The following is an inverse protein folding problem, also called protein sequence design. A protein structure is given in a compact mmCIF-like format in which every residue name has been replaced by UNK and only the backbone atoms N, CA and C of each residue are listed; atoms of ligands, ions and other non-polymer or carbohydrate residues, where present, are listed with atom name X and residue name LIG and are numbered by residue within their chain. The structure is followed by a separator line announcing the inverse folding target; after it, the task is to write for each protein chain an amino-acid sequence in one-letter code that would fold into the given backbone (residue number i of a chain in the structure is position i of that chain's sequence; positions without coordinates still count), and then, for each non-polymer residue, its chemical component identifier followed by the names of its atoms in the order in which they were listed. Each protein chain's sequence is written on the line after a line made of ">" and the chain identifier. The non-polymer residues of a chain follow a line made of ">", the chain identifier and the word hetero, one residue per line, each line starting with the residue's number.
data_IF_172031710672
#
_entry.id   IF_172031710672
#
_cell.length_a   1.000
_cell.length_b   1.000
_cell.length_c   1.000
_cell.angle_alpha   90.00
_cell.angle_beta   90.00
_cell.angle_gamma   90.00
#
_symmetry.space_group_name_H-M   'P 1'
#
loop_
_entity.id
_entity.type
_entity.pdbx_description
1 polymer ?
#
# COMPACT_ATOMS: atom_id res chain seq x y z
N UNK A 1 33.35 43.71 52.23
CA UNK A 1 32.50 42.47 51.95
C UNK A 1 31.57 43.13 50.47
N UNK A 2 31.84 42.19 49.59
CA UNK A 2 31.49 42.10 47.41
C UNK A 2 30.23 42.06 47.31
N UNK A 3 29.39 41.69 47.22
CA UNK A 3 28.41 40.67 46.85
C UNK A 3 28.07 40.99 45.26
N UNK A 4 28.74 39.45 44.83
CA UNK A 4 28.04 39.64 43.20
C UNK A 4 26.95 39.08 42.89
N UNK A 5 26.22 39.51 42.35
CA UNK A 5 24.82 39.15 41.39
C UNK A 5 24.91 38.17 40.65
N UNK A 6 24.57 36.82 41.00
CA UNK A 6 24.46 35.48 39.64
C UNK A 6 23.41 36.09 38.90
N UNK A 7 24.17 36.54 37.48
CA UNK A 7 22.97 36.30 36.45
C UNK A 7 22.76 34.95 35.58
N UNK A 8 21.78 34.36 35.84
CA UNK A 8 21.29 33.22 35.61
C UNK A 8 21.02 33.56 33.85
N UNK A 9 21.34 32.96 32.98
CA UNK A 9 21.06 32.78 31.74
C UNK A 9 20.49 32.15 31.34
N UNK A 10 19.47 31.98 31.15
CA UNK A 10 18.19 30.99 30.54
C UNK A 10 18.04 31.34 28.80
N UNK A 11 18.38 29.93 28.57
CA UNK A 11 18.84 29.66 26.85
C UNK A 11 17.57 29.10 26.41
N UNK A 12 16.43 30.10 25.82
CA UNK A 12 15.75 29.31 25.30
C UNK A 12 15.88 28.71 23.95
N UNK A 13 15.68 27.78 23.86
CA UNK A 13 16.19 26.56 22.56
C UNK A 13 14.61 26.44 21.48
N UNK A 14 14.58 27.18 20.90
CA UNK A 14 13.25 27.23 19.93
C UNK A 14 13.40 26.01 19.17
N UNK A 15 13.02 24.89 19.82
CA UNK A 15 13.03 23.87 18.63
C UNK A 15 11.79 24.18 17.55
N UNK A 16 12.49 24.14 16.23
CA UNK A 16 12.09 24.33 14.71
C UNK A 16 11.19 23.10 14.45
N UNK A 17 9.73 23.07 14.84
CA UNK A 17 8.93 21.67 14.23
C UNK A 17 8.87 21.76 13.03
N UNK A 18 9.84 21.17 11.62
CA UNK A 18 9.08 21.46 10.64
C UNK A 18 7.99 20.42 10.32
N UNK A 19 6.40 21.04 10.70
CA UNK A 19 5.37 20.63 9.80
C UNK A 19 5.38 20.28 8.58
N UNK A 20 5.56 19.17 8.05
CA UNK A 20 5.92 19.14 6.35
C UNK A 20 3.96 18.95 6.45
N UNK A 21 3.65 20.12 6.02
CA UNK A 21 2.23 20.33 5.52
C UNK A 21 2.43 19.47 4.23
N UNK A 22 1.91 17.80 4.28
CA UNK A 22 1.28 17.70 3.12
C UNK A 22 0.20 18.42 2.16
N UNK A 23 -0.23 18.74 0.84
CA UNK A 23 -1.31 19.25 1.11
C UNK A 23 -2.48 18.41 0.96
N UNK A 24 -3.01 18.58 1.97
CA UNK A 24 -4.27 17.37 1.96
C UNK A 24 -5.31 17.53 0.68
N UNK A 25 -5.60 16.50 0.35
CA UNK A 25 -6.66 16.13 -0.29
C UNK A 25 -8.11 16.80 -0.51
N UNK A 26 -8.50 17.61 -1.64
CA UNK A 26 -9.96 18.79 -1.14
C UNK A 26 -11.45 17.89 -1.65
N UNK A 27 -12.09 17.04 -0.82
CA UNK A 27 -13.19 16.39 -2.17
C UNK A 27 -13.67 17.63 -1.94
N UNK A 28 -14.61 17.31 -3.37
CA UNK A 28 -15.68 18.25 -3.73
C UNK A 28 -16.53 17.58 -5.21
N UNK A 29 -17.39 17.76 -5.21
CA UNK A 29 -18.79 17.13 -5.79
C UNK A 29 -17.96 17.78 -7.21
N UNK A 30 -18.28 16.51 -8.36
CA UNK A 30 -17.75 16.67 -9.61
C UNK A 30 -19.07 16.00 -10.31
N UNK A 31 -19.43 17.21 -10.99
CA UNK A 31 -20.68 16.96 -12.12
C UNK A 31 -20.09 16.61 -13.49
N UNK A 32 -19.03 17.16 -13.60
CA UNK A 32 -18.56 16.81 -15.67
C UNK A 32 -17.37 15.79 -14.94
N UNK A 33 -16.97 14.81 -14.21
CA UNK A 33 -16.31 13.72 -14.44
C UNK A 33 -15.75 13.10 -15.55
N UNK A 34 -14.57 12.78 -16.07
CA UNK A 34 -14.72 11.57 -17.37
C UNK A 34 -13.95 10.55 -16.75
N UNK A 35 -13.39 9.82 -17.51
CA UNK A 35 -12.54 8.46 -17.52
C UNK A 35 -11.73 8.35 -18.54
N UNK A 36 -10.24 7.67 -17.90
CA UNK A 36 -9.42 7.37 -18.23
C UNK A 36 -9.46 5.48 -18.10
N UNK A 37 -9.29 5.21 -19.62
CA UNK A 37 -8.81 3.75 -19.73
C UNK A 37 -7.99 2.96 -20.37
N UNK A 38 -7.57 1.83 -20.14
CA UNK A 38 -6.47 1.65 -20.92
C UNK A 38 -5.51 0.31 -20.22
N UNK A 39 -4.88 -0.58 -21.07
CA UNK A 39 -4.73 -1.70 -20.92
C UNK A 39 -3.05 -1.62 -21.02
N UNK A 40 -2.43 -2.26 -19.51
CA UNK A 40 -0.72 -2.07 -19.53
C UNK A 40 -0.21 -3.71 -20.19
N UNK A 41 0.75 -2.94 -21.03
CA UNK A 41 1.52 -4.11 -21.76
C UNK A 41 2.18 -4.06 -21.41
N UNK A 42 2.74 -6.12 -21.00
CA UNK A 42 4.26 -6.04 -20.85
C UNK A 42 4.86 -6.82 -22.64
N UNK A 43 6.19 -6.01 -22.28
CA UNK A 43 7.11 -5.97 -23.18
C UNK A 43 8.52 -6.97 -23.58
N UNK A 44 8.59 -7.75 -22.97
CA UNK A 44 9.67 -8.67 -22.53
C UNK A 44 9.58 -9.59 -22.67
N UNK A 45 10.85 -10.70 -22.03
CA UNK A 45 10.37 -12.17 -22.07
C UNK A 45 9.78 -12.40 -20.45
N UNK A 46 8.65 -12.84 -20.66
CA UNK A 46 8.02 -13.37 -19.45
C UNK A 46 8.78 -14.05 -18.71
N UNK A 47 8.93 -13.36 -17.20
CA UNK A 47 9.47 -14.64 -16.60
C UNK A 47 9.26 -15.51 -15.62
N UNK A 48 9.91 -16.76 -15.72
CA UNK A 48 9.58 -18.02 -14.76
C UNK A 48 8.90 -17.74 -13.59
N UNK A 49 7.80 -18.12 -13.13
CA UNK A 49 7.51 -18.32 -12.00
C UNK A 49 8.50 -18.78 -10.80
N UNK A 50 8.43 -18.39 -9.76
CA UNK A 50 9.64 -18.41 -8.73
C UNK A 50 9.31 -19.94 -7.85
N UNK A 51 10.07 -20.80 -7.91
CA UNK A 51 9.74 -22.12 -7.14
C UNK A 51 9.94 -22.20 -5.88
N UNK A 52 9.32 -22.25 -4.79
CA UNK A 52 9.26 -22.34 -3.40
C UNK A 52 9.03 -23.99 -2.69
N UNK A 53 10.16 -24.49 -1.83
CA UNK A 53 9.55 -25.47 -1.35
C UNK A 53 8.61 -25.34 0.03
N UNK A 54 7.58 -26.35 0.11
CA UNK A 54 6.85 -26.20 1.26
C UNK A 54 7.46 -26.75 2.25
N UNK A 55 8.27 -26.79 2.80
CA UNK A 55 8.74 -27.43 4.42
C UNK A 55 8.41 -27.14 5.97
N UNK A 56 7.17 -26.76 6.26
CA UNK A 56 6.27 -26.66 7.11
C UNK A 56 4.58 -26.83 7.24
N UNK A 57 3.90 -26.90 7.91
CA UNK A 57 2.47 -26.71 7.63
C UNK A 57 1.90 -27.68 6.54
N UNK A 58 2.25 -28.51 6.31
CA UNK A 58 2.09 -29.27 4.71
C UNK A 58 0.85 -30.24 4.98
N UNK A 59 0.23 -30.00 6.20
CA UNK A 59 -1.43 -30.35 6.13
C UNK A 59 -2.19 -29.49 5.91
N UNK A 60 -1.87 -27.98 5.28
CA UNK A 60 -2.50 -26.83 5.79
C UNK A 60 -2.34 -26.40 4.00
N UNK A 61 -0.31 -25.79 4.03
CA UNK A 61 0.09 -25.23 2.62
C UNK A 61 -0.08 -26.29 1.47
N UNK A 62 0.08 -27.52 1.72
CA UNK A 62 0.63 -28.65 0.94
C UNK A 62 1.55 -29.06 1.09
N UNK A 63 1.94 -30.48 0.12
CA UNK A 63 3.35 -30.86 -0.48
C UNK A 63 3.74 -30.44 -1.53
N UNK A 64 5.03 -30.41 -1.46
CA UNK A 64 6.08 -30.36 -2.64
C UNK A 64 6.49 -29.16 -2.61
N UNK A 65 6.17 -27.69 -4.45
CA UNK A 65 6.24 -27.26 -4.11
C UNK A 65 5.37 -25.78 -4.90
N UNK A 66 5.68 -25.02 -4.46
CA UNK A 66 4.80 -24.11 -4.94
C UNK A 66 5.44 -22.95 -5.84
N UNK A 67 4.73 -22.78 -6.98
CA UNK A 67 5.35 -21.92 -7.78
C UNK A 67 4.16 -20.45 -8.16
N UNK A 68 4.80 -19.20 -7.75
CA UNK A 68 4.61 -17.66 -7.71
C UNK A 68 5.11 -17.41 -8.98
N UNK A 69 3.80 -17.09 -9.43
CA UNK A 69 3.93 -15.68 -10.60
C UNK A 69 4.21 -14.28 -9.84
N UNK A 70 5.15 -14.10 -9.88
CA UNK A 70 4.94 -12.05 -9.90
C UNK A 70 5.02 -11.20 -10.68
N UNK A 71 5.13 -12.06 -12.06
CA UNK A 71 4.77 -10.94 -13.13
C UNK A 71 3.47 -12.00 -14.01
N UNK A 72 2.24 -11.32 -13.91
CA UNK A 72 1.39 -12.25 -14.32
C UNK A 72 1.16 -11.13 -15.89
N UNK A 73 1.56 -12.05 -16.80
CA UNK A 73 1.24 -11.78 -18.70
C UNK A 73 0.16 -12.47 -18.80
N UNK A 74 -0.75 -12.12 -19.34
CA UNK A 74 -2.42 -12.43 -19.64
C UNK A 74 -2.02 -11.94 -21.34
N UNK A 75 -2.11 -12.55 -21.95
CA UNK A 75 -2.40 -12.31 -23.60
C UNK A 75 -1.57 -10.42 -23.59
N UNK A 76 -0.84 -10.43 -23.63
CA UNK A 76 0.51 -9.47 -23.51
C UNK A 76 -0.02 -8.46 -22.24
N UNK A 77 -0.72 -8.58 -21.59
CA UNK A 77 -1.59 -7.37 -20.49
C UNK A 77 -0.88 -7.97 -19.24
N UNK A 78 -0.34 -6.93 -18.40
CA UNK A 78 0.46 -7.05 -17.45
C UNK A 78 -0.49 -7.25 -15.90
N UNK A 79 -1.23 -8.06 -15.45
CA UNK A 79 -1.97 -8.25 -14.31
C UNK A 79 -0.83 -7.69 -13.13
N UNK A 80 -2.09 -7.26 -11.89
CA UNK A 80 -1.46 -6.61 -10.56
C UNK A 80 -0.98 -5.23 -10.93
N UNK A 81 -0.95 -4.91 -11.90
CA UNK A 81 -0.58 -2.72 -12.33
C UNK A 81 -1.55 -2.09 -11.48
N UNK A 82 -1.27 -1.00 -10.87
CA UNK A 82 -1.81 0.11 -10.64
C UNK A 82 -1.80 1.34 -11.05
N UNK A 83 -2.33 1.73 -11.33
CA UNK A 83 -2.29 3.08 -12.54
C UNK A 83 -3.10 4.14 -11.53
N UNK A 84 -2.36 5.05 -11.35
CA UNK A 84 -2.83 6.03 -10.20
C UNK A 84 -2.51 7.70 -10.92
N UNK A 85 -3.50 8.63 -10.64
CA UNK A 85 -3.27 9.94 -10.84
C UNK A 85 -2.01 10.84 -9.82
N UNK A 86 -0.71 11.18 -10.02
CA UNK A 86 0.02 12.39 -9.40
C UNK A 86 -0.92 13.22 -8.76
N UNK A 87 -0.43 13.94 -8.04
CA UNK A 87 -0.44 15.44 -7.60
C UNK A 87 -1.98 15.77 -7.90
N UNK A 88 -2.94 15.03 -7.50
CA UNK A 88 -4.36 15.76 -7.53
C UNK A 88 -4.34 16.59 -6.16
N UNK A 89 -4.98 17.35 -6.24
CA UNK A 89 -5.16 18.35 -5.09
C UNK A 89 -6.94 17.96 -4.69
N UNK A 90 -7.46 17.87 -5.52
CA UNK A 90 -9.37 17.90 -4.95
C UNK A 90 -9.87 16.85 -6.31
N UNK A 91 -10.83 16.28 -5.69
CA UNK A 91 -11.55 15.06 -6.77
C UNK A 91 -12.86 14.70 -5.85
N UNK A 92 -13.43 13.92 -6.46
CA UNK A 92 -14.54 12.75 -5.76
C UNK A 92 -13.77 12.70 -4.27
N UNK A 93 -14.88 12.15 -3.26
CA UNK A 93 -14.55 11.71 -1.85
C UNK A 93 -14.17 10.03 -2.67
N UNK A 94 -13.64 9.96 -1.41
CA UNK A 94 -13.06 8.49 -1.65
C UNK A 94 -14.10 7.57 -1.15
N UNK A 95 -13.96 6.49 -2.24
CA UNK A 95 -15.09 5.44 -1.90
C UNK A 95 -15.18 4.86 -0.34
N UNK A 96 -15.78 4.30 0.27
CA UNK A 96 -15.66 3.40 1.73
C UNK A 96 -15.13 2.27 1.21
N UNK A 97 -13.96 2.09 0.81
CA UNK A 97 -13.20 0.89 0.45
C UNK A 97 -12.67 0.20 1.76
N UNK A 98 -13.58 -0.87 2.02
CA UNK A 98 -12.88 -1.44 3.09
C UNK A 98 -12.18 -3.10 2.26
N UNK A 99 -11.05 -3.30 2.41
CA UNK A 99 -10.19 -4.00 1.54
C UNK A 99 -10.53 -5.31 2.14
N UNK A 100 -10.53 -6.41 1.54
CA UNK A 100 -10.06 -7.61 2.51
C UNK A 100 -8.96 -8.31 2.06
N UNK A 101 -8.33 -9.11 2.55
CA UNK A 101 -6.93 -9.30 2.72
C UNK A 101 -7.34 -10.60 3.69
N UNK A 102 -7.44 -12.03 2.55
CA UNK A 102 -7.85 -13.28 3.18
C UNK A 102 -6.29 -14.17 3.25
N UNK A 103 -6.78 -14.81 3.76
CA UNK A 103 -5.39 -16.22 4.22
C UNK A 103 -5.64 -17.23 4.39
N UNK A 104 -5.64 -18.25 2.75
CA UNK A 104 -5.88 -18.69 2.54
C UNK A 104 -5.11 -19.68 1.12
N UNK A 105 -5.17 -21.54 2.27
CA UNK A 105 -3.95 -22.25 1.59
C UNK A 105 -2.40 -21.54 1.52
N UNK A 106 -1.92 -20.82 2.83
CA UNK A 106 -0.96 -20.09 2.66
C UNK A 106 -0.42 -19.54 2.31
N UNK A 107 -1.18 -18.69 1.48
CA UNK A 107 -1.28 -17.31 0.23
C UNK A 107 -2.19 -16.40 1.19
N UNK A 108 -1.33 -14.87 0.63
CA UNK A 108 -2.56 -13.91 1.32
C UNK A 108 -3.12 -13.50 -0.32
N UNK A 109 -4.71 -13.36 -0.05
CA UNK A 109 -5.47 -12.47 -1.19
C UNK A 109 -5.77 -11.79 -1.18
N UNK A 110 -6.14 -10.48 -2.05
CA UNK A 110 -5.75 -10.68 -3.48
C UNK A 110 -4.01 -10.37 -3.03
N UNK A 111 -3.39 -11.08 -4.08
CA UNK A 111 -1.89 -10.39 -4.14
C UNK A 111 -1.67 -9.02 -3.88
N UNK A 112 -2.18 -8.08 -4.72
CA UNK A 112 -2.21 -6.55 -4.99
C UNK A 112 -3.95 -6.20 -4.74
N UNK A 113 -3.61 -4.86 -3.57
CA UNK A 113 -4.61 -3.77 -3.57
C UNK A 113 -4.55 -2.86 -3.21
N UNK A 114 -6.06 -1.81 -3.52
CA UNK A 114 -5.18 -0.05 -3.49
C UNK A 114 -6.48 0.09 -2.40
N UNK A 115 -5.90 0.96 -1.46
CA UNK A 115 -6.96 1.54 -0.72
C UNK A 115 -6.63 3.12 -0.50
N UNK A 116 -7.35 3.54 0.29
CA UNK A 116 -7.15 5.14 0.48
C UNK A 116 -6.66 5.06 2.10
N UNK A 117 -5.42 6.23 2.43
CA UNK A 117 -5.28 6.71 3.66
C UNK A 117 -6.45 6.90 4.51
N UNK A 118 -6.79 6.03 5.70
CA UNK A 118 -7.64 6.26 6.57
C UNK A 118 -8.38 5.07 6.09
N UNK A 119 -8.66 4.12 5.13
CA UNK A 119 -9.23 3.22 4.63
C UNK A 119 -8.78 1.94 6.09
N UNK A 120 -9.81 1.04 6.11
CA UNK A 120 -9.60 -0.44 6.42
C UNK A 120 -9.41 -1.48 5.94
N UNK A 121 -9.00 -2.17 6.65
CA UNK A 121 -8.61 -3.91 5.45
C UNK A 121 -9.16 -4.50 6.92
N UNK A 122 -9.94 -5.36 6.12
CA UNK A 122 -10.72 -6.84 6.82
C UNK A 122 -9.92 -8.26 6.38
N UNK A 123 -9.08 -8.38 7.58
CA UNK A 123 -8.04 -9.85 7.49
C UNK A 123 -8.78 -10.74 8.09
N UNK A 124 -9.17 -11.78 6.84
CA UNK A 124 -9.91 -13.00 7.37
C UNK A 124 -8.46 -14.11 7.18
N UNK A 125 -8.85 -15.32 7.98
CA UNK A 125 -7.71 -16.00 8.13
C UNK A 125 -8.95 -17.81 7.99
N UNK A 126 -8.85 -18.36 6.86
CA UNK A 126 -9.31 -19.19 6.14
C UNK A 126 -8.29 -20.29 6.00
N UNK A 127 -7.85 -20.69 7.27
CA UNK A 127 -7.09 -21.58 7.91
C UNK A 127 -7.35 -22.77 8.74
N UNK A 128 -8.26 -23.79 7.93
CA UNK A 128 -8.37 -24.66 8.79
C UNK A 128 -7.19 -25.85 9.23
N UNK A 129 -7.24 -25.40 11.32
CA UNK A 129 -6.29 -26.67 11.89
C UNK A 129 -6.71 -27.35 11.73
#
# INVERSE_FOLDING_TARGET
>A
MMKMPLIAATTLVAGSLCLNAQAAYKEVSVTNGGSVSGKVLFTGKDPKPKVYAITKDNSVCGEGNREIDFVKVTNGGLGDAVVYLEKVKKGKPFPALNGTLDQKGCEFLPYLSVMHNGGQIDAINHIDW
#
